data_IF_448683945975
#
_entry.id   IF_448683945975
#
_cell.length_a   1.000
_cell.length_b   1.000
_cell.length_c   1.000
_cell.angle_alpha   90.00
_cell.angle_beta   90.00
_cell.angle_gamma   90.00
#
_symmetry.space_group_name_H-M   'P 1'
#
loop_
_entity.id
_entity.type
_entity.pdbx_description
1 polymer ?
#
# COMPACT_ATOMS: atom_id res chain seq x y z
N UNK A 1 -0.52 77.80 -14.95
CA UNK A 1 -0.51 76.85 -15.78
C UNK A 1 0.64 75.53 -16.01
N UNK A 2 0.40 74.05 -15.67
CA UNK A 2 1.36 73.28 -15.86
C UNK A 2 1.34 73.47 -17.23
N UNK A 3 3.03 73.29 -17.93
CA UNK A 3 3.29 72.90 -19.15
C UNK A 3 2.35 71.42 -19.76
N UNK A 4 1.96 71.75 -21.04
CA UNK A 4 1.88 70.00 -21.79
C UNK A 4 2.39 69.15 -21.19
N UNK A 5 3.45 69.59 -21.56
CA UNK A 5 5.08 68.42 -21.44
C UNK A 5 4.91 67.60 -20.16
N UNK A 6 5.02 68.22 -19.14
CA UNK A 6 4.85 68.25 -18.17
C UNK A 6 3.70 67.07 -17.37
N UNK A 7 2.37 67.23 -18.06
CA UNK A 7 1.28 66.54 -17.87
C UNK A 7 1.25 65.23 -18.65
N UNK A 8 1.99 65.46 -20.29
CA UNK A 8 2.36 63.80 -20.75
C UNK A 8 3.28 63.16 -20.18
N UNK A 9 4.18 63.87 -19.36
CA UNK A 9 5.29 62.77 -18.70
C UNK A 9 4.97 61.81 -17.36
N UNK A 10 4.04 62.64 -16.75
CA UNK A 10 2.93 62.02 -15.20
C UNK A 10 2.08 60.97 -15.90
N UNK A 11 1.94 60.84 -17.02
CA UNK A 11 1.13 59.97 -17.72
C UNK A 11 1.53 59.31 -18.21
N UNK A 12 3.06 59.32 -18.98
CA UNK A 12 3.25 58.23 -19.26
C UNK A 12 4.10 57.35 -17.98
N UNK A 13 4.65 58.26 -17.23
CA UNK A 13 5.06 57.50 -15.66
C UNK A 13 4.16 56.80 -15.13
N UNK A 14 2.68 57.64 -14.77
CA UNK A 14 1.55 56.55 -14.31
C UNK A 14 0.99 55.24 -14.93
N UNK A 15 1.51 55.49 -16.37
CA UNK A 15 0.58 54.27 -17.57
C UNK A 15 2.02 52.98 -17.12
N UNK A 16 2.96 53.53 -16.92
CA UNK A 16 4.74 52.54 -16.87
C UNK A 16 4.48 51.62 -15.57
N UNK A 17 4.29 52.41 -14.66
CA UNK A 17 3.97 51.64 -13.47
C UNK A 17 2.62 51.14 -12.95
N UNK A 18 1.39 51.38 -13.33
CA UNK A 18 0.26 50.67 -13.67
C UNK A 18 0.34 49.28 -14.22
N UNK A 19 0.88 49.25 -15.92
CA UNK A 19 1.75 47.88 -16.33
C UNK A 19 2.94 47.06 -15.18
N UNK A 20 3.57 47.88 -14.74
CA UNK A 20 4.84 47.04 -13.93
C UNK A 20 3.85 46.25 -12.73
N UNK A 21 3.04 47.23 -12.39
CA UNK A 21 2.03 46.35 -10.85
C UNK A 21 1.20 45.82 -11.56
N UNK A 22 0.08 45.47 -13.09
CA UNK A 22 -0.10 44.72 -13.38
C UNK A 22 0.67 43.21 -13.77
N UNK A 23 1.37 43.47 -14.10
CA UNK A 23 2.60 42.04 -14.31
C UNK A 23 3.00 41.61 -13.29
N UNK A 24 3.43 42.06 -12.09
CA UNK A 24 3.69 42.00 -10.71
C UNK A 24 2.10 41.15 -10.22
N UNK A 25 1.33 41.57 -10.35
CA UNK A 25 0.44 41.06 -9.75
C UNK A 25 -0.25 39.76 -10.41
N UNK A 26 -0.04 39.72 -11.75
CA UNK A 26 -0.34 38.03 -12.50
C UNK A 26 0.13 37.70 -12.28
N UNK A 27 1.45 37.77 -12.07
CA UNK A 27 2.84 36.39 -11.82
C UNK A 27 2.96 36.33 -10.49
N UNK A 28 2.02 37.21 -9.20
CA UNK A 28 1.87 36.54 -7.62
C UNK A 28 0.53 35.69 -7.99
N UNK A 29 -0.42 36.17 -8.91
CA UNK A 29 -1.76 35.07 -8.97
C UNK A 29 -1.23 33.73 -9.37
N UNK A 30 -0.39 33.96 -10.70
CA UNK A 30 -0.31 32.25 -10.76
C UNK A 30 0.95 31.76 -10.09
N UNK A 31 1.17 32.70 -9.27
CA UNK A 31 2.26 31.66 -8.05
C UNK A 31 1.37 30.52 -6.68
N UNK A 32 0.29 31.31 -6.60
CA UNK A 32 -1.12 30.99 -6.07
C UNK A 32 -2.14 29.83 -6.50
N UNK A 33 -2.26 30.15 -7.83
CA UNK A 33 -3.32 29.12 -8.81
C UNK A 33 -2.19 27.85 -9.02
N UNK A 34 -1.13 27.85 -9.05
CA UNK A 34 0.04 26.91 -9.41
C UNK A 34 -0.01 25.93 -7.99
N UNK A 35 -0.38 25.86 -6.92
CA UNK A 35 -0.33 24.60 -5.94
C UNK A 35 -1.32 24.25 -4.63
N UNK A 36 -2.47 24.30 -5.51
CA UNK A 36 -3.72 23.73 -4.97
C UNK A 36 -4.09 22.99 -6.12
N UNK A 37 -3.78 21.66 -6.23
CA UNK A 37 -3.83 20.54 -6.36
C UNK A 37 -4.40 20.25 -4.81
N UNK A 38 -5.83 20.01 -4.89
CA UNK A 38 -6.50 19.11 -4.03
C UNK A 38 -6.31 17.80 -4.58
N UNK A 39 -5.44 17.23 -4.31
CA UNK A 39 -5.00 15.65 -4.16
C UNK A 39 -6.07 14.23 -3.76
N UNK A 40 -7.18 14.51 -4.80
CA UNK A 40 -8.04 13.85 -4.72
C UNK A 40 -7.59 12.50 -4.95
N UNK A 41 -6.60 11.94 -5.15
CA UNK A 41 -6.19 10.51 -5.07
C UNK A 41 -7.32 9.59 -4.74
N UNK A 42 -8.24 9.60 -6.57
CA UNK A 42 -8.68 8.42 -6.03
C UNK A 42 -7.98 7.31 -5.94
N UNK A 43 -8.64 6.60 -4.96
CA UNK A 43 -7.79 4.99 -4.92
C UNK A 43 -8.05 4.33 -6.55
N UNK A 44 -7.30 4.66 -7.34
CA UNK A 44 -7.50 3.48 -8.21
C UNK A 44 -6.64 1.91 -8.10
N UNK A 45 -7.81 1.35 -8.34
CA UNK A 45 -7.56 -0.14 -8.24
C UNK A 45 -6.42 -0.29 -9.42
N UNK A 46 -5.38 -0.35 -8.89
CA UNK A 46 -3.78 -0.90 -9.74
C UNK A 46 -3.97 -2.22 -10.32
N UNK A 47 -3.74 -2.75 -11.31
CA UNK A 47 -4.04 -4.41 -11.55
C UNK A 47 -2.38 -4.45 -11.78
N UNK A 48 -1.56 -5.29 -11.06
CA UNK A 48 -0.49 -6.03 -11.69
C UNK A 48 -0.79 -7.22 -11.98
N UNK A 49 -1.73 -7.93 -12.62
CA UNK A 49 -1.92 -9.13 -13.36
C UNK A 49 -0.73 -9.82 -13.67
N UNK A 50 0.00 -11.03 -13.34
CA UNK A 50 0.74 -11.33 -14.17
C UNK A 50 2.04 -10.71 -14.36
N UNK A 51 2.22 -9.48 -13.47
CA UNK A 51 3.59 -8.68 -13.62
C UNK A 51 4.84 -9.18 -12.52
N UNK A 52 6.10 -9.29 -13.35
CA UNK A 52 7.24 -9.79 -12.35
C UNK A 52 7.46 -8.58 -11.34
N UNK A 53 7.50 -8.85 -9.90
CA UNK A 53 7.79 -7.57 -8.90
C UNK A 53 8.86 -8.33 -7.82
N UNK A 54 9.58 -9.35 -8.24
CA UNK A 54 10.55 -9.88 -7.48
C UNK A 54 11.49 -8.85 -6.72
N UNK A 55 11.74 -9.02 -5.66
CA UNK A 55 12.76 -8.46 -4.81
C UNK A 55 12.44 -6.80 -4.61
N UNK A 56 10.84 -6.11 -4.94
CA UNK A 56 10.61 -4.90 -4.48
C UNK A 56 10.58 -5.08 -3.13
N UNK A 57 10.64 -3.53 -2.70
CA UNK A 57 10.44 -2.74 -1.32
C UNK A 57 8.85 -2.21 -1.69
N UNK A 58 7.74 -3.42 -0.59
CA UNK A 58 6.50 -2.34 -0.53
C UNK A 58 6.86 -2.29 1.02
N UNK A 59 7.51 -2.50 1.76
CA UNK A 59 7.38 -2.12 3.14
C UNK A 59 6.70 -1.06 3.63
N UNK A 60 5.73 -1.33 4.61
CA UNK A 60 5.17 -0.15 5.41
C UNK A 60 3.74 0.63 4.34
N UNK A 61 3.86 -0.30 2.60
CA UNK A 61 2.97 0.45 2.12
C UNK A 61 1.65 0.53 2.29
N UNK A 62 0.57 1.59 1.64
CA UNK A 62 -0.91 0.89 1.40
C UNK A 62 -1.03 0.43 -0.18
N UNK A 63 -1.22 -0.82 0.28
CA UNK A 63 -1.35 -1.70 -1.09
C UNK A 63 -2.63 -1.87 -1.39
N UNK A 64 -3.85 -1.67 -0.39
CA UNK A 64 -5.85 -1.99 -0.67
C UNK A 64 -5.77 -1.38 -2.34
N UNK A 65 -7.04 -2.44 -2.48
CA UNK A 65 -7.63 -2.59 -3.64
C UNK A 65 -6.72 -2.84 -4.78
N UNK A 66 -5.47 -3.46 -4.95
CA UNK A 66 -4.27 -3.77 -6.03
C UNK A 66 -4.70 -4.98 -6.04
N UNK A 67 -4.41 -5.76 -7.79
CA UNK A 67 -4.85 -7.04 -7.49
C UNK A 67 -3.47 -7.31 -8.69
N UNK A 68 -2.96 -8.31 -7.59
CA UNK A 68 -1.65 -9.23 -7.93
C UNK A 68 -2.03 -10.48 -7.97
N UNK A 69 -2.96 -10.98 -8.71
CA UNK A 69 -3.34 -12.12 -9.62
C UNK A 69 -1.83 -12.77 -10.46
N UNK A 70 -1.44 -14.11 -9.68
CA UNK A 70 -0.34 -14.57 -10.50
C UNK A 70 0.63 -13.66 -11.03
N UNK A 71 1.02 -12.30 -10.20
CA UNK A 71 1.98 -12.01 -9.87
C UNK A 71 3.45 -12.65 -9.52
N UNK A 72 4.85 -12.49 -10.45
CA UNK A 72 5.92 -13.10 -9.05
C UNK A 72 6.32 -11.88 -8.59
N UNK A 73 5.87 -11.85 -6.91
CA UNK A 73 6.54 -11.21 -5.58
C UNK A 73 8.08 -12.00 -5.01
N UNK A 74 8.08 -13.12 -5.22
CA UNK A 74 9.10 -13.62 -4.62
C UNK A 74 10.62 -12.49 -4.73
N UNK A 75 10.93 -13.15 -3.01
CA UNK A 75 11.86 -12.13 -2.38
C UNK A 75 11.34 -10.71 -1.76
N UNK A 76 9.93 -10.23 -2.24
CA UNK A 76 9.50 -9.17 -1.66
C UNK A 76 9.69 -8.86 -0.66
N UNK A 77 9.81 -7.50 -0.39
CA UNK A 77 9.52 -6.82 1.49
C UNK A 77 8.39 -6.11 1.51
N UNK A 78 7.26 -6.85 2.18
CA UNK A 78 5.85 -6.76 2.53
C UNK A 78 5.91 -5.86 3.93
N UNK A 79 6.37 -6.17 4.47
CA UNK A 79 6.86 -6.13 5.83
C UNK A 79 5.54 -5.22 6.23
N UNK A 80 4.85 -4.79 7.12
CA UNK A 80 3.99 -4.01 7.82
C UNK A 80 3.13 -3.50 6.51
N UNK A 81 3.09 -3.97 5.47
CA UNK A 81 2.12 -3.33 4.35
C UNK A 81 0.52 -3.91 4.63
N UNK A 82 0.23 -2.56 4.20
CA UNK A 82 -1.54 -3.09 4.29
C UNK A 82 -2.00 -3.40 3.10
N UNK A 83 -2.34 -4.72 3.16
CA UNK A 83 -2.68 -6.16 2.30
C UNK A 83 -4.40 -5.88 2.58
N UNK A 84 -5.52 -5.71 3.17
CA UNK A 84 -6.50 -5.77 3.42
C UNK A 84 -7.33 -5.65 1.97
N UNK A 85 -8.03 -6.63 2.06
CA UNK A 85 -8.90 -7.19 1.25
C UNK A 85 -8.06 -6.92 -0.28
N UNK A 86 -6.80 -7.47 -0.37
CA UNK A 86 -6.01 -7.89 -1.62
C UNK A 86 -6.39 -8.77 -2.69
N UNK A 87 -6.36 -8.78 -3.47
CA UNK A 87 -6.29 -10.14 -4.39
C UNK A 87 -5.09 -10.68 -4.93
N UNK A 88 -4.42 -12.08 -4.38
CA UNK A 88 -2.79 -12.61 -4.09
C UNK A 88 -3.43 -13.98 -4.99
N UNK A 89 -4.59 -14.13 -5.43
CA UNK A 89 -4.66 -15.42 -6.43
C UNK A 89 -3.70 -15.92 -7.07
N UNK A 90 -3.36 -17.00 -6.72
CA UNK A 90 -1.91 -17.80 -7.67
C UNK A 90 -0.68 -17.02 -7.56
N UNK A 91 -0.21 -15.90 -6.64
CA UNK A 91 0.63 -14.88 -6.60
C UNK A 91 1.88 -15.85 -6.25
N UNK A 92 2.79 -16.08 -6.58
CA UNK A 92 3.84 -16.55 -6.05
C UNK A 92 4.88 -15.62 -5.00
N UNK A 93 4.71 -15.72 -3.75
CA UNK A 93 5.58 -15.20 -2.78
C UNK A 93 6.84 -15.26 -1.91
N UNK A 94 6.90 -16.34 -2.91
CA UNK A 94 8.15 -17.61 -2.10
C UNK A 94 9.52 -16.43 -1.39
N UNK A 95 9.85 -17.07 0.07
CA UNK A 95 10.74 -16.34 0.50
C UNK A 95 10.17 -14.60 0.65
N UNK A 96 9.02 -14.07 0.63
CA UNK A 96 8.39 -12.96 0.80
C UNK A 96 8.57 -12.09 2.23
N UNK A 97 8.86 -11.01 2.54
CA UNK A 97 8.90 -11.04 3.85
C UNK A 97 7.53 -9.84 4.29
N UNK A 98 6.24 -10.85 4.72
CA UNK A 98 5.42 -10.37 5.09
C UNK A 98 5.20 -10.17 7.06
N UNK A 99 6.07 -10.08 6.79
CA UNK A 99 6.31 -9.95 8.77
C UNK A 99 5.26 -8.44 9.07
N UNK A 100 4.40 -8.61 9.90
CA UNK A 100 3.41 -7.53 10.58
C UNK A 100 2.38 -7.14 9.53
N UNK A 101 2.37 -7.47 8.24
CA UNK A 101 1.36 -7.34 7.15
C UNK A 101 -0.30 -7.23 8.02
N UNK A 102 -0.83 -6.84 7.39
CA UNK A 102 -2.62 -6.82 7.12
C UNK A 102 -2.43 -7.13 6.09
N UNK A 103 -3.18 -8.58 6.44
CA UNK A 103 -3.88 -9.43 5.31
C UNK A 103 -5.27 -9.57 5.43
N UNK A 104 -6.01 -8.63 6.00
CA UNK A 104 -7.85 -8.86 6.47
C UNK A 104 -8.09 -8.99 5.23
N UNK A 105 -8.68 -10.16 5.25
CA UNK A 105 -9.95 -10.22 4.54
C UNK A 105 -9.23 -10.57 2.94
N UNK A 106 -7.92 -10.65 2.62
CA UNK A 106 -7.06 -11.10 1.51
C UNK A 106 -7.79 -12.38 0.82
N UNK A 107 -7.49 -12.59 -0.51
CA UNK A 107 -7.90 -13.66 -1.03
C UNK A 107 -6.46 -14.31 -1.77
N UNK A 108 -6.50 -15.63 -1.45
CA UNK A 108 -4.71 -15.93 -1.47
C UNK A 108 -4.73 -17.13 -2.13
N UNK A 109 -5.80 -17.86 -2.86
CA UNK A 109 -5.95 -18.85 -3.09
C UNK A 109 -5.00 -19.69 -4.20
N UNK A 110 -4.29 -20.77 -3.84
CA UNK A 110 -2.98 -21.32 -4.94
C UNK A 110 -1.98 -20.49 -4.65
N UNK A 111 -1.97 -19.30 -3.81
CA UNK A 111 -1.21 -18.27 -3.66
C UNK A 111 0.19 -19.62 -3.19
N UNK A 112 1.65 -19.24 -3.48
CA UNK A 112 2.64 -19.97 -3.28
C UNK A 112 3.40 -19.04 -2.05
N UNK A 113 3.40 -19.66 -1.05
CA UNK A 113 4.40 -18.61 0.80
C UNK A 113 5.49 -19.70 0.77
N UNK A 114 6.14 -20.10 -0.03
CA UNK A 114 7.43 -21.26 0.45
C UNK A 114 8.14 -20.55 1.02
N UNK A 115 8.92 -20.46 2.32
CA UNK A 115 9.91 -20.21 3.17
C UNK A 115 9.64 -18.49 3.39
N UNK A 116 8.23 -18.18 3.64
CA UNK A 116 7.70 -16.60 3.38
C UNK A 116 7.80 -16.48 4.88
N UNK A 117 8.18 -15.21 5.04
CA UNK A 117 8.24 -14.91 6.96
C UNK A 117 6.56 -14.18 6.85
N UNK A 118 5.78 -14.80 7.56
CA UNK A 118 4.54 -14.43 8.03
C UNK A 118 4.40 -13.99 9.57
N UNK A 119 5.40 -14.12 9.98
CA UNK A 119 5.46 -13.61 11.43
C UNK A 119 4.82 -12.48 12.29
N UNK A 120 3.73 -12.32 12.95
CA UNK A 120 2.94 -11.13 13.38
C UNK A 120 1.87 -10.69 12.49
N UNK A 121 1.76 -11.02 11.04
CA UNK A 121 0.96 -10.74 10.19
C UNK A 121 -0.36 -11.04 10.41
N UNK A 122 -1.56 -10.54 10.39
CA UNK A 122 -2.83 -10.80 10.66
C UNK A 122 -3.73 -10.95 8.91
N UNK A 123 -3.83 -12.33 9.49
CA UNK A 123 -4.94 -12.97 8.11
C UNK A 123 -6.45 -12.60 8.22
N UNK A 124 -7.01 -12.47 9.38
CA UNK A 124 -8.18 -12.34 9.88
C UNK A 124 -9.01 -12.55 8.89
N UNK A 125 -9.89 -13.14 8.66
CA UNK A 125 -11.08 -13.34 7.34
C UNK A 125 -10.55 -13.67 6.06
N UNK A 126 -9.07 -13.64 5.89
CA UNK A 126 -8.38 -14.18 4.51
C UNK A 126 -9.46 -15.68 4.38
N UNK A 127 -9.19 -15.48 2.85
CA UNK A 127 -9.78 -16.97 1.55
C UNK A 127 -8.23 -17.43 1.32
N UNK A 128 -7.79 -18.77 2.14
CA UNK A 128 -6.62 -19.14 2.03
C UNK A 128 -6.66 -20.77 1.78
N UNK A 129 -7.18 -21.51 0.58
CA UNK A 129 -7.26 -22.62 0.29
C UNK A 129 -6.40 -22.73 -1.19
N UNK A 130 -5.94 -24.42 -0.94
CA UNK A 130 -4.64 -24.49 -1.86
C UNK A 130 -3.56 -23.55 -1.59
N UNK A 131 -2.81 -23.34 -0.45
CA UNK A 131 -1.49 -22.99 -0.55
C UNK A 131 -0.29 -23.35 -0.04
N UNK A 132 0.69 -23.06 -0.39
CA UNK A 132 1.54 -23.52 -0.44
C UNK A 132 2.58 -22.85 0.93
N UNK A 133 2.72 -23.48 2.04
CA UNK A 133 3.18 -23.07 3.04
C UNK A 133 4.32 -23.35 3.41
N UNK A 134 5.05 -24.37 2.60
CA UNK A 134 6.26 -24.91 2.59
C UNK A 134 7.47 -24.54 3.49
N UNK A 135 8.18 -24.39 4.48
CA UNK A 135 8.87 -23.17 5.14
C UNK A 135 8.69 -22.36 5.74
N UNK A 136 7.57 -21.94 5.26
CA UNK A 136 7.00 -20.56 6.09
C UNK A 136 7.00 -20.66 7.33
N UNK A 137 7.64 -19.35 7.73
CA UNK A 137 7.33 -18.95 9.80
C UNK A 137 5.75 -17.97 9.89
N UNK A 138 5.28 -18.15 10.89
CA UNK A 138 4.32 -17.89 11.49
C UNK A 138 4.35 -17.66 13.05
N UNK A 139 5.16 -17.28 13.68
CA UNK A 139 5.19 -16.61 14.83
C UNK A 139 4.42 -15.57 15.02
N UNK A 140 3.75 -15.32 15.89
CA UNK A 140 2.48 -14.47 16.11
C UNK A 140 1.30 -14.39 15.28
N UNK A 141 1.08 -15.01 14.16
CA UNK A 141 0.53 -15.32 12.80
C UNK A 141 -0.62 -14.96 13.46
N UNK A 142 -1.75 -14.45 13.15
CA UNK A 142 -3.51 -13.86 13.32
C UNK A 142 -3.74 -15.12 12.16
N UNK A 143 -4.64 -16.26 12.66
CA UNK A 143 -5.24 -17.14 11.67
C UNK A 143 -7.07 -17.07 11.82
N UNK A 144 -7.53 -16.17 12.78
CA UNK A 144 -9.04 -15.89 12.89
C UNK A 144 -9.76 -15.75 11.69
N UNK A 145 -10.83 -16.78 11.68
CA UNK A 145 -11.77 -17.14 10.60
C UNK A 145 -11.40 -17.40 9.34
N UNK A 146 -9.37 -17.52 9.37
CA UNK A 146 -9.01 -18.10 8.18
C UNK A 146 -9.42 -19.45 7.32
N UNK A 147 -9.83 -19.25 6.15
CA UNK A 147 -10.37 -20.31 5.29
C UNK A 147 -9.38 -21.43 5.29
N UNK A 148 -8.83 -22.22 5.82
CA UNK A 148 -7.40 -23.20 4.91
C UNK A 148 -8.27 -24.28 4.77
N UNK A 149 -7.04 -25.37 4.12
CA UNK A 149 -7.44 -26.73 3.78
C UNK A 149 -7.27 -27.28 5.42
N UNK A 150 -7.91 -28.57 5.84
CA UNK A 150 -7.26 -29.17 6.85
C UNK A 150 -6.02 -30.02 7.08
N UNK A 151 -5.33 -29.91 6.00
CA UNK A 151 -3.81 -30.52 5.62
C UNK A 151 -3.04 -29.37 6.07
N UNK A 152 -3.02 -28.42 5.63
CA UNK A 152 -2.46 -26.88 5.91
C UNK A 152 -2.83 -26.33 7.60
N UNK A 153 -4.11 -26.41 7.60
CA UNK A 153 -4.07 -25.90 9.50
C UNK A 153 -3.34 -27.39 10.19
N UNK A 154 -3.30 -28.39 9.41
CA UNK A 154 -2.34 -29.29 10.54
C UNK A 154 -1.07 -29.19 10.42
N UNK A 155 -0.80 -28.60 9.31
CA UNK A 155 1.13 -28.29 9.30
C UNK A 155 1.46 -26.87 10.39
N UNK A 156 0.27 -26.19 9.85
CA UNK A 156 0.50 -24.77 11.04
C UNK A 156 0.91 -25.19 12.01
N UNK A 157 -0.35 -25.81 12.33
CA UNK A 157 -0.23 -26.16 14.08
C UNK A 157 0.91 -27.02 14.39
N UNK A 158 1.55 -27.55 13.83
CA UNK A 158 2.98 -28.17 14.21
C UNK A 158 4.15 -27.16 14.37
N UNK A 159 3.93 -26.18 13.64
CA UNK A 159 4.69 -24.70 13.90
C UNK A 159 4.51 -23.59 14.69
N UNK A 160 3.30 -23.75 15.09
CA UNK A 160 2.44 -22.25 15.54
C UNK A 160 2.75 -22.01 16.76
N UNK A 161 3.47 -20.79 17.49
CA UNK A 161 3.73 -20.53 18.32
C UNK A 161 3.79 -18.79 17.98
N UNK A 162 3.41 -18.05 19.55
CA UNK A 162 3.50 -16.59 19.92
C UNK A 162 1.67 -15.85 19.93
N UNK A 163 2.39 -14.88 20.14
CA UNK A 163 1.28 -13.81 20.23
C UNK A 163 1.08 -12.80 19.74
N UNK A 164 0.15 -12.37 18.57
CA UNK A 164 0.04 -11.60 17.18
C UNK A 164 -0.31 -10.05 18.17
N UNK A 165 1.09 -9.06 18.32
CA UNK A 165 1.27 -7.88 18.91
C UNK A 165 -0.09 -7.13 18.59
N UNK A 166 -0.68 -7.03 17.80
CA UNK A 166 -2.08 -5.88 17.00
C UNK A 166 -3.09 -6.83 17.47
N UNK A 167 -3.23 -7.60 17.42
CA UNK A 167 -4.75 -8.58 18.27
C UNK A 167 -4.61 -9.21 19.26
N UNK A 168 -3.51 -8.80 19.81
CA UNK A 168 -3.58 -9.72 21.31
C UNK A 168 -3.54 -11.56 21.22
N UNK A 169 -4.30 -11.99 20.04
CA UNK A 169 -4.59 -13.26 20.15
C UNK A 169 -3.23 -14.45 19.68
N UNK A 170 -3.35 -15.59 20.59
CA UNK A 170 -2.59 -16.45 20.24
C UNK A 170 -2.48 -17.25 19.17
N UNK A 171 -1.29 -17.38 18.22
CA UNK A 171 -1.26 -18.13 16.74
C UNK A 171 -2.04 -19.54 17.39
N UNK A 172 -1.92 -20.27 17.86
CA UNK A 172 -2.48 -21.94 18.02
C UNK A 172 -4.38 -21.98 18.22
N UNK A 173 -4.48 -20.82 19.50
CA UNK A 173 -5.72 -20.69 19.44
C UNK A 173 -6.12 -20.36 18.28
N UNK A 174 -5.94 -19.41 17.24
CA UNK A 174 -6.39 -18.63 16.02
C UNK A 174 -6.33 -19.75 15.23
N UNK A 175 -5.85 -20.71 15.34
CA UNK A 175 -5.46 -21.83 14.41
C UNK A 175 -6.47 -23.06 14.52
N UNK A 176 -7.29 -22.72 15.98
CA UNK A 176 -8.11 -24.06 16.42
C UNK A 176 -6.83 -25.23 16.59
N UNK A 177 -6.08 -25.23 17.18
CA UNK A 177 -5.39 -26.26 16.97
C UNK A 177 -5.34 -27.34 18.26
N UNK A 178 -5.30 -28.67 17.91
CA UNK A 178 -5.37 -29.70 19.08
C UNK A 178 -4.32 -29.67 20.22
#
# INVERSE_FOLDING_TARGET
>A
MLQLSTVRRIAKQAKGNFRRLAVVVMLLVSLTIGTFSVGMDAAYATNFDRKNLRQQDFSGQDLTDNDYTRADMTETNLSNANLELVRLFTTRLSRANLEGANLRGATLDGAVLRGANLNNAVLEGAYAISIDFEGATIEGADFTDVLLDPRDNKLLCEIASGTNPTTGRDTRETLYCP
#
